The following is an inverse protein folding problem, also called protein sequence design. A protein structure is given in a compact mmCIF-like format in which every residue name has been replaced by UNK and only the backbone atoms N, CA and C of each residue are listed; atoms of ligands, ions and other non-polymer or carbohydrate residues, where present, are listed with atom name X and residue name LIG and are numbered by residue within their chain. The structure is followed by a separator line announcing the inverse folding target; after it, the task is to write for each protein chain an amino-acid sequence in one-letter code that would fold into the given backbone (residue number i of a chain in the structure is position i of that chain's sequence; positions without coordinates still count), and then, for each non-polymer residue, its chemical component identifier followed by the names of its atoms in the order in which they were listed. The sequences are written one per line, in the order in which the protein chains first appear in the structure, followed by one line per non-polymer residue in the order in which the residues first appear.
data_IF_857224725018
#
_entry.id   IF_857224725018
#
_cell.length_a   1.000
_cell.length_b   1.000
_cell.length_c   1.000
_cell.angle_alpha   90.00
_cell.angle_beta   90.00
_cell.angle_gamma   90.00
#
_symmetry.space_group_name_H-M   'P 1'
#
loop_
_entity.id
_entity.type
_entity.pdbx_description
1 polymer ?
#
# COMPACT_ATOMS: atom_id res chain seq x y z
N UNK A 1 4.13 -4.09 7.02
CA UNK A 1 4.46 -2.64 6.95
C UNK A 1 4.03 -1.48 5.94
N UNK A 2 4.03 -0.70 6.60
CA UNK A 2 3.21 0.55 5.63
C UNK A 2 3.58 0.82 4.29
N UNK A 3 3.12 2.05 3.33
CA UNK A 3 2.80 1.69 2.14
C UNK A 3 4.57 2.68 2.06
N UNK A 4 5.41 2.82 2.68
CA UNK A 4 6.59 3.17 2.56
C UNK A 4 7.40 2.44 2.08
N UNK A 5 6.87 1.33 3.35
CA UNK A 5 8.05 0.43 3.44
C UNK A 5 7.59 -0.99 3.08
N UNK A 6 6.33 -1.14 2.14
CA UNK A 6 6.30 -1.94 0.52
C UNK A 6 6.61 -1.13 -0.47
N UNK A 7 7.04 -0.06 -0.59
CA UNK A 7 7.82 0.54 -2.11
C UNK A 7 9.09 0.18 -2.09
N UNK A 8 9.58 0.85 -0.61
CA UNK A 8 11.24 0.11 -1.07
C UNK A 8 11.18 -1.39 -0.89
N UNK A 9 10.41 -2.81 -0.62
CA UNK A 9 10.46 -3.67 -1.00
C UNK A 9 10.24 -3.91 -2.60
N UNK A 10 9.23 -2.93 -2.84
CA UNK A 10 8.88 -3.93 -4.32
C UNK A 10 10.40 -3.41 -5.00
N UNK A 11 10.79 -2.17 -4.78
CA UNK A 11 12.41 -1.72 -5.67
C UNK A 11 13.40 -2.10 -5.47
N UNK A 12 13.61 -3.14 -3.75
CA UNK A 12 14.62 -4.15 -3.48
C UNK A 12 14.79 -5.40 -4.52
N UNK A 13 13.26 -5.47 -4.50
CA UNK A 13 12.92 -7.26 -5.39
C UNK A 13 13.30 -6.67 -6.77
N UNK A 14 12.77 -5.41 -7.27
CA UNK A 14 13.46 -5.11 -8.48
C UNK A 14 14.48 -4.84 -9.13
N UNK A 15 15.18 -4.47 -8.22
CA UNK A 15 16.92 -4.29 -7.61
C UNK A 15 17.46 -5.69 -7.59
N UNK A 16 17.16 -6.71 -7.59
CA UNK A 16 17.37 -8.22 -7.00
C UNK A 16 18.11 -8.05 -6.04
N UNK A 17 17.60 -7.33 -5.01
CA UNK A 17 18.42 -7.75 -3.70
C UNK A 17 17.86 -8.40 -3.10
N UNK A 18 18.31 -9.22 -1.86
CA UNK A 18 17.76 -10.18 -0.28
C UNK A 18 17.25 -8.93 0.23
N UNK A 19 15.72 -9.18 0.69
CA UNK A 19 15.13 -8.03 1.42
C UNK A 19 14.57 -9.14 2.46
N UNK A 20 14.04 -8.79 4.00
CA UNK A 20 13.44 -9.07 4.78
C UNK A 20 12.29 -7.94 4.82
N UNK A 21 11.09 -8.31 4.96
CA UNK A 21 9.92 -6.92 5.68
C UNK A 21 9.84 -7.64 6.56
N UNK A 22 9.82 -6.88 7.97
CA UNK A 22 9.24 -6.72 9.25
C UNK A 22 8.17 -5.99 9.65
N UNK A 23 7.38 -6.15 10.40
CA UNK A 23 6.22 -5.07 11.03
C UNK A 23 5.55 -5.66 12.08
N UNK A 24 5.42 -4.70 13.03
CA UNK A 24 4.79 -5.26 14.36
C UNK A 24 3.82 -5.66 14.23
N UNK A 25 2.48 -5.45 12.94
CA UNK A 25 1.53 -5.81 12.73
C UNK A 25 1.26 -6.06 11.14
N UNK A 26 -0.10 -6.61 10.76
CA UNK A 26 0.26 -6.44 9.00
C UNK A 26 0.22 -5.51 8.26
N UNK A 27 0.41 -6.19 7.02
CA UNK A 27 0.55 -4.98 5.81
C UNK A 27 -0.40 -3.74 6.33
N UNK A 28 0.37 -2.74 6.07
CA UNK A 28 -0.23 -1.23 6.28
C UNK A 28 -0.99 -1.22 7.88
N UNK A 29 -0.76 -2.06 8.78
CA UNK A 29 -1.58 -1.81 9.66
C UNK A 29 -1.46 -0.01 10.86
N UNK A 30 -0.76 0.66 10.13
CA UNK A 30 -1.32 2.45 10.55
C UNK A 30 -1.91 2.56 9.67
N UNK A 31 -2.55 2.09 8.44
CA UNK A 31 -3.97 2.50 8.18
C UNK A 31 -4.95 1.98 8.74
N UNK A 32 -4.94 0.98 9.66
CA UNK A 32 -5.58 0.31 10.25
C UNK A 32 -6.58 0.96 11.63
N UNK A 33 -5.33 1.83 12.12
CA UNK A 33 -5.99 3.00 12.71
C UNK A 33 -6.38 4.10 12.70
N UNK A 34 -6.62 3.99 11.86
CA UNK A 34 -7.10 5.48 11.07
C UNK A 34 -8.89 5.28 11.32
N UNK A 35 -9.47 6.62 11.46
CA UNK A 35 -11.05 6.80 11.86
C UNK A 35 -11.55 5.59 10.75
N UNK A 36 -12.85 5.25 11.08
CA UNK A 36 -13.15 3.80 10.32
C UNK A 36 -13.92 4.74 8.80
N UNK A 37 -14.24 5.84 9.06
CA UNK A 37 -14.79 6.36 7.25
C UNK A 37 -13.57 7.84 6.99
N UNK A 38 -12.40 6.90 7.27
CA UNK A 38 -11.78 8.38 6.96
C UNK A 38 -11.53 8.30 5.30
N UNK A 39 -11.79 9.50 4.58
CA UNK A 39 -10.86 9.39 3.17
C UNK A 39 -9.46 10.06 3.32
N UNK A 40 -8.99 9.67 2.18
CA UNK A 40 -7.41 10.31 2.36
C UNK A 40 -7.11 12.05 1.38
N UNK A 41 -6.95 12.76 1.66
CA UNK A 41 -6.82 13.66 0.93
C UNK A 41 -6.20 13.98 -0.57
N UNK A 42 -5.12 13.20 -0.31
CA UNK A 42 -4.43 12.89 -1.32
C UNK A 42 -5.13 11.72 -2.46
N UNK A 43 -5.06 12.24 -4.00
CA UNK A 43 -5.92 10.99 -4.95
C UNK A 43 -5.23 9.90 -5.13
N UNK A 44 -6.11 8.82 -5.46
CA UNK A 44 -5.19 7.59 -5.78
C UNK A 44 -4.04 7.16 -6.50
N UNK A 45 -3.80 7.79 -7.51
CA UNK A 45 -2.88 8.26 -8.68
C UNK A 45 -1.46 8.86 -7.34
N UNK A 46 -1.73 9.44 -6.68
CA UNK A 46 -0.42 9.65 -5.96
C UNK A 46 -0.23 8.92 -4.75
N UNK A 47 -1.14 7.79 -4.47
CA UNK A 47 -0.81 6.60 -3.53
C UNK A 47 -0.51 5.44 -3.95
N UNK A 48 -0.25 5.13 -5.39
CA UNK A 48 0.14 4.36 -6.23
C UNK A 48 1.68 4.01 -5.68
N UNK A 49 2.03 2.65 -5.67
CA UNK A 49 3.17 2.16 -5.70
C UNK A 49 3.25 0.57 -6.53
N UNK A 50 4.69 1.10 -6.92
CA UNK A 50 5.18 -0.71 -7.30
C UNK A 50 4.63 -0.49 -8.49
N UNK A 51 4.06 0.63 -9.35
CA UNK A 51 3.76 -0.32 -10.90
C UNK A 51 1.92 -0.82 -10.87
N UNK A 52 1.24 -0.33 -9.77
CA UNK A 52 0.30 -0.96 -9.47
C UNK A 52 -0.83 -0.19 -9.42
N UNK A 53 -1.68 -0.19 -10.85
CA UNK A 53 -2.67 0.72 -11.01
C UNK A 53 -3.43 0.29 -9.29
N UNK A 54 -4.21 1.90 -9.06
CA UNK A 54 -5.00 2.33 -7.90
C UNK A 54 -6.85 2.37 -8.71
N UNK A 55 -7.14 2.07 -9.17
CA UNK A 55 -8.73 1.55 -9.59
C UNK A 55 -9.72 1.63 -8.97
N UNK A 56 -10.09 3.09 -8.59
CA UNK A 56 -11.57 2.87 -7.82
C UNK A 56 -12.29 4.20 -8.49
N UNK A 57 -13.48 4.35 -8.53
CA UNK A 57 -14.69 5.71 -8.81
C UNK A 57 -14.30 6.90 -8.76
N UNK A 58 -14.37 7.49 -7.45
CA UNK A 58 -13.56 8.24 -6.90
C UNK A 58 -12.16 8.87 -6.91
N UNK A 59 -11.92 9.86 -6.89
CA UNK A 59 -10.71 10.43 -6.82
C UNK A 59 -9.36 9.91 -5.57
N UNK A 60 -10.59 10.29 -4.63
CA UNK A 60 -9.89 10.06 -3.43
C UNK A 60 -10.21 8.95 -2.41
N UNK A 61 -9.32 8.05 -2.06
CA UNK A 61 -9.76 6.46 -1.58
C UNK A 61 -9.91 7.02 -0.21
N UNK A 62 -10.70 6.31 0.14
CA UNK A 62 -11.29 5.75 1.47
C UNK A 62 -10.20 4.98 2.22
N UNK A 63 -10.44 4.95 3.41
CA UNK A 63 -9.52 4.12 4.33
C UNK A 63 -9.46 2.45 3.64
N UNK A 64 -10.64 2.00 3.52
CA UNK A 64 -11.27 0.66 2.98
C UNK A 64 -10.63 0.20 2.06
N UNK A 65 -10.91 1.31 0.87
CA UNK A 65 -9.93 1.23 -0.40
C UNK A 65 -8.59 1.23 -0.54
N UNK A 66 -7.86 1.91 0.25
CA UNK A 66 -6.17 2.06 0.81
C UNK A 66 -5.39 0.18 0.78
N UNK A 67 -6.74 0.10 2.33
CA UNK A 67 -6.58 -1.40 3.08
C UNK A 67 -6.27 -2.25 1.61
N UNK A 68 -7.10 -2.65 0.95
CA UNK A 68 -7.72 -3.34 -0.02
C UNK A 68 -6.41 -3.36 -1.78
N UNK A 69 -6.00 -1.43 -1.81
CA UNK A 69 -5.18 -1.56 -2.87
C UNK A 69 -3.53 -2.38 -2.00
N UNK A 70 -3.02 -1.61 -0.82
CA UNK A 70 -2.02 -2.02 -0.51
C UNK A 70 -1.93 -3.90 -0.26
N UNK A 71 -3.00 -4.39 0.21
CA UNK A 71 -2.87 -5.99 0.24
C UNK A 71 -2.86 -6.31 -1.18
N UNK A 72 -3.34 -5.82 -2.54
CA UNK A 72 -3.09 -6.33 -3.99
C UNK A 72 -2.02 -6.35 -4.53
N UNK A 73 -1.18 -5.11 -3.73
CA UNK A 73 0.36 -5.21 -4.17
C UNK A 73 1.21 -5.52 -3.74
N UNK A 74 0.62 -5.98 -2.23
CA UNK A 74 1.84 -7.07 -1.98
C UNK A 74 1.25 -8.55 -2.47
N UNK A 75 -0.05 -9.05 -2.97
CA UNK A 75 -0.21 -10.21 -3.36
C UNK A 75 0.25 -10.11 -5.23
N UNK A 76 0.58 -9.09 -5.97
CA UNK A 76 1.13 -8.95 -7.14
C UNK A 76 2.71 -9.10 -7.52
N UNK A 77 3.46 -8.55 -5.89
CA UNK A 77 4.58 -8.18 -6.30
C UNK A 77 5.30 -9.96 -5.07
N UNK A 78 4.31 -10.45 -4.93
CA UNK A 78 5.13 -11.36 -4.43
C UNK A 78 6.13 -11.61 -2.99
N UNK A 79 4.69 -10.50 -2.38
CA UNK A 79 6.20 -9.71 -0.67
C UNK A 79 5.63 -10.37 0.20
#
# INVERSE_FOLDING_TARGET
AGPCGLAVAVAAKTAGLDYVILDRGCVTNSLIEYPYYLTFFSTAERLEIGNVPFTIPEPKPTRREALAYYRKVVQHHDL
#
